data_IF_780359362936
#
_entry.id   IF_780359362936
#
_cell.length_a   1.000
_cell.length_b   1.000
_cell.length_c   1.000
_cell.angle_alpha   90.00
_cell.angle_beta   90.00
_cell.angle_gamma   90.00
#
_symmetry.space_group_name_H-M   'P 1'
#
loop_
_entity.id
_entity.type
_entity.pdbx_description
1 polymer ?
#
# COMPACT_ATOMS: atom_id res chain seq x y z
N UNK A 1 15.37 49.10 41.47
CA UNK A 1 16.26 48.95 40.14
C UNK A 1 16.83 47.30 40.48
N UNK A 2 16.65 46.33 40.24
CA UNK A 2 17.33 44.99 40.46
C UNK A 2 18.23 45.01 39.49
N UNK A 3 19.79 45.14 39.85
CA UNK A 3 21.01 44.71 38.86
C UNK A 3 20.91 43.06 39.32
N UNK A 4 20.38 42.41 38.52
CA UNK A 4 20.25 41.33 38.36
C UNK A 4 21.80 40.70 38.00
N UNK A 5 22.62 39.81 38.68
CA UNK A 5 24.29 39.35 38.80
C UNK A 5 24.07 38.81 37.34
N UNK A 6 25.33 39.11 37.09
CA UNK A 6 25.26 38.82 35.26
C UNK A 6 25.68 37.65 35.12
N UNK A 7 25.67 36.67 36.62
CA UNK A 7 25.96 35.42 35.88
C UNK A 7 24.25 34.80 35.80
N UNK A 8 23.62 34.77 36.28
CA UNK A 8 21.95 34.94 36.96
C UNK A 8 21.03 35.31 35.40
N UNK A 9 22.05 36.32 34.47
CA UNK A 9 21.56 36.31 33.47
C UNK A 9 21.98 35.07 32.67
N UNK A 10 23.28 34.93 32.66
CA UNK A 10 23.78 34.14 31.73
C UNK A 10 22.86 32.95 31.66
N UNK A 11 22.19 32.15 32.87
CA UNK A 11 21.86 30.70 33.29
C UNK A 11 20.67 31.28 32.58
N UNK A 12 19.40 32.11 32.97
CA UNK A 12 18.40 32.46 32.29
C UNK A 12 18.21 32.55 30.49
N UNK A 13 18.96 32.50 30.06
CA UNK A 13 19.32 32.52 28.95
C UNK A 13 19.89 31.10 28.26
N UNK A 14 20.47 30.95 28.83
CA UNK A 14 20.95 29.27 28.44
C UNK A 14 19.71 28.31 28.51
N UNK A 15 19.14 28.64 29.79
CA UNK A 15 17.39 27.98 30.07
C UNK A 15 16.91 28.37 28.82
N UNK A 16 16.59 29.19 28.72
CA UNK A 16 15.64 29.44 27.19
C UNK A 16 16.31 29.45 25.77
N UNK A 17 17.13 28.71 25.69
CA UNK A 17 17.91 28.44 24.34
C UNK A 17 17.81 27.15 24.54
N UNK A 18 17.39 26.36 25.46
CA UNK A 18 18.01 24.96 25.57
C UNK A 18 16.00 24.10 25.10
N UNK A 19 15.35 25.46 26.24
CA UNK A 19 14.08 24.93 25.87
C UNK A 19 13.47 25.55 24.35
N UNK A 20 13.67 26.51 23.81
CA UNK A 20 13.39 26.71 22.52
C UNK A 20 13.87 25.49 21.61
N UNK A 21 15.24 25.48 21.52
CA UNK A 21 16.00 24.11 20.97
C UNK A 21 14.99 22.69 21.21
N UNK A 22 14.69 22.53 22.14
CA UNK A 22 13.61 21.11 22.77
C UNK A 22 12.01 21.65 22.12
N UNK A 23 12.04 22.71 22.05
CA UNK A 23 10.43 22.88 21.35
C UNK A 23 10.38 22.48 19.79
N UNK A 24 11.68 23.38 19.32
CA UNK A 24 11.66 23.28 17.88
C UNK A 24 12.55 21.67 17.39
N UNK A 25 12.87 20.83 18.31
CA UNK A 25 13.31 19.28 18.04
C UNK A 25 11.88 18.27 18.33
N UNK A 26 11.43 18.77 19.27
CA UNK A 26 9.71 18.54 19.13
C UNK A 26 8.53 18.59 18.14
N UNK A 27 8.66 20.29 17.68
CA UNK A 27 7.71 20.28 16.13
C UNK A 27 8.81 19.34 15.37
N UNK A 28 9.77 19.74 14.83
CA UNK A 28 10.68 18.81 14.01
C UNK A 28 10.10 17.06 13.75
N UNK A 29 9.90 16.74 14.79
CA UNK A 29 9.89 15.42 14.89
C UNK A 29 8.26 15.00 14.88
N UNK A 30 7.48 15.88 15.52
CA UNK A 30 5.69 15.77 15.39
C UNK A 30 5.14 16.44 14.39
N UNK A 31 5.99 17.06 13.39
CA UNK A 31 5.74 17.33 12.50
C UNK A 31 5.71 17.10 11.32
N UNK A 32 6.31 15.74 10.98
CA UNK A 32 6.49 14.85 9.73
C UNK A 32 5.32 14.70 9.46
N UNK A 33 5.31 15.24 8.14
CA UNK A 33 4.10 14.75 7.71
C UNK A 33 4.05 13.56 7.49
N UNK A 34 2.54 12.82 7.59
CA UNK A 34 2.01 11.93 7.75
C UNK A 34 2.71 11.03 6.30
N UNK A 35 3.06 10.13 6.31
CA UNK A 35 3.92 9.57 5.73
C UNK A 35 2.79 8.79 4.45
N UNK A 36 1.92 9.26 3.48
CA UNK A 36 1.19 8.81 2.13
C UNK A 36 2.08 7.32 1.64
N UNK A 37 1.84 6.09 2.72
CA UNK A 37 2.69 4.88 2.41
C UNK A 37 2.05 3.86 2.36
N UNK A 38 1.84 3.10 1.16
CA UNK A 38 1.15 2.23 0.89
C UNK A 38 1.46 0.83 1.93
N UNK A 39 0.24 0.78 2.16
CA UNK A 39 0.12 -0.98 2.85
C UNK A 39 0.49 -2.24 1.98
N UNK A 40 -0.45 -2.13 1.12
CA UNK A 40 -0.57 -2.97 0.02
C UNK A 40 -0.90 -2.93 -1.41
N UNK A 41 -0.55 -3.22 -2.34
CA UNK A 41 -0.98 -3.36 -3.40
C UNK A 41 -1.36 -4.62 -4.31
N UNK A 42 -2.14 -4.77 -4.91
CA UNK A 42 -2.73 -6.70 -5.50
C UNK A 42 -2.83 -5.91 -7.12
N UNK A 43 -2.90 -7.10 -8.02
CA UNK A 43 -3.16 -6.84 -9.36
C UNK A 43 -4.05 -8.29 -9.58
N UNK A 44 -5.01 -7.90 -9.95
CA UNK A 44 -6.04 -8.75 -10.52
C UNK A 44 -5.65 -8.84 -12.33
N UNK A 45 -5.18 -9.77 -12.58
CA UNK A 45 -4.58 -9.93 -14.16
C UNK A 45 -6.22 -10.56 -14.94
N UNK A 46 -7.71 -11.03 -14.07
CA UNK A 46 -8.79 -11.55 -15.12
C UNK A 46 -9.34 -9.90 -15.18
N UNK A 47 -9.53 -9.15 -14.35
CA UNK A 47 -9.85 -7.59 -14.84
C UNK A 47 -9.59 -7.15 -14.92
N UNK A 48 -7.84 -6.75 -15.22
CA UNK A 48 -6.77 -5.52 -15.38
C UNK A 48 -6.91 -4.78 -14.39
N UNK A 49 -7.10 -4.96 -13.23
CA UNK A 49 -7.31 -3.97 -11.65
C UNK A 49 -6.12 -3.77 -11.10
N UNK A 50 -5.87 -3.00 -10.89
CA UNK A 50 -4.93 -2.46 -9.82
C UNK A 50 -5.45 -2.42 -8.44
N UNK A 51 -5.39 -2.76 -7.35
CA UNK A 51 -5.95 -2.21 -5.96
C UNK A 51 -5.06 -1.90 -5.05
N UNK A 52 -4.83 -0.83 -4.74
CA UNK A 52 -3.95 -0.16 -3.57
C UNK A 52 -4.39 -0.03 -2.23
N UNK A 53 -3.93 -0.34 -1.68
CA UNK A 53 -4.43 0.04 0.06
C UNK A 53 -3.22 1.05 0.78
N UNK A 54 -4.06 2.20 1.37
CA UNK A 54 -2.91 3.33 1.90
C UNK A 54 -2.92 2.75 3.39
N UNK A 55 -1.93 3.05 3.67
CA UNK A 55 -1.95 3.14 5.63
C UNK A 55 -2.15 4.34 5.68
N UNK A 56 -2.52 5.43 5.31
CA UNK A 56 -3.73 6.75 5.33
C UNK A 56 -4.24 6.97 4.49
N UNK A 57 -5.80 7.27 4.96
CA UNK A 57 -6.69 7.68 3.86
C UNK A 57 -6.34 8.86 3.36
N UNK A 58 -6.27 8.69 2.00
CA UNK A 58 -5.93 9.97 0.82
C UNK A 58 -7.15 10.71 0.84
N UNK A 59 -6.79 12.00 0.31
CA UNK A 59 -8.00 13.38 0.08
C UNK A 59 -8.52 12.62 -0.98
N UNK A 60 -10.32 12.56 -0.92
CA UNK A 60 -11.28 12.24 -1.92
C UNK A 60 -10.82 13.01 -3.37
N UNK A 61 -11.10 11.98 -4.49
CA UNK A 61 -10.93 12.70 -5.33
C UNK A 61 -10.71 11.95 -6.89
N UNK A 62 -10.30 12.32 -7.95
CA UNK A 62 -9.98 11.72 -9.17
C UNK A 62 -8.40 11.50 -8.85
N UNK A 63 -8.00 10.24 -9.34
CA UNK A 63 -6.75 10.21 -8.72
C UNK A 63 -5.93 9.34 -10.51
N UNK A 64 -4.96 9.42 -11.28
CA UNK A 64 -4.82 8.42 -12.40
C UNK A 64 -3.24 8.21 -12.09
N UNK A 65 -3.56 6.94 -12.30
CA UNK A 65 -1.82 5.68 -12.28
C UNK A 65 -1.91 5.98 -13.49
N UNK A 66 -0.21 6.16 -13.54
CA UNK A 66 0.61 5.88 -14.36
C UNK A 66 1.24 3.75 -14.08
N UNK A 67 1.31 3.11 -14.86
CA UNK A 67 2.29 2.10 -14.61
C UNK A 67 3.08 2.28 -15.60
N UNK A 68 4.69 1.58 -14.91
CA UNK A 68 5.67 1.67 -15.59
C UNK A 68 6.13 0.18 -15.94
N UNK A 69 6.32 -0.24 -17.19
CA UNK A 69 6.71 -1.87 -17.28
C UNK A 69 8.21 -1.87 -17.63
N UNK A 70 9.35 -1.68 -16.93
CA UNK A 70 10.32 -1.97 -18.00
C UNK A 70 10.69 -3.32 -18.06
N UNK A 71 10.64 -3.62 -19.13
CA UNK A 71 11.25 -4.96 -19.55
C UNK A 71 12.32 -4.96 -19.69
N UNK A 72 13.61 -5.79 -19.34
CA UNK A 72 15.10 -5.25 -19.83
C UNK A 72 15.35 -5.78 -21.09
N UNK A 73 13.86 -6.47 -22.05
CA UNK A 73 14.45 -6.81 -23.48
C UNK A 73 14.00 -6.21 -24.42
N UNK A 74 12.22 -5.39 -24.19
CA UNK A 74 11.73 -4.80 -24.79
C UNK A 74 11.68 -3.20 -24.88
N UNK A 75 11.93 -3.27 -23.47
CA UNK A 75 12.43 -1.70 -23.29
C UNK A 75 11.30 -0.95 -22.05
N UNK A 76 11.40 0.15 -21.92
CA UNK A 76 9.89 1.06 -20.87
C UNK A 76 8.89 1.14 -21.49
N UNK A 77 8.01 0.41 -21.46
CA UNK A 77 6.47 0.69 -21.62
C UNK A 77 5.41 0.85 -20.34
N UNK A 78 4.72 2.46 -21.40
CA UNK A 78 4.24 3.06 -20.56
C UNK A 78 2.64 2.86 -20.43
N UNK A 79 1.82 2.14 -19.40
CA UNK A 79 0.31 2.37 -19.20
C UNK A 79 -0.25 3.23 -18.97
N UNK A 80 -1.30 4.37 -19.13
CA UNK A 80 -1.86 5.36 -17.99
C UNK A 80 -3.41 5.13 -18.13
N UNK A 81 -3.95 4.73 -16.46
CA UNK A 81 -4.91 4.42 -16.13
C UNK A 81 -5.38 5.74 -15.64
N UNK A 82 -6.68 5.98 -14.75
CA UNK A 82 -7.50 6.26 -14.35
C UNK A 82 -8.04 5.39 -13.14
N UNK A 83 -7.90 6.28 -12.08
CA UNK A 83 -8.82 5.30 -10.78
C UNK A 83 -9.80 6.51 -10.16
N UNK A 84 -11.00 6.15 -9.16
CA UNK A 84 -11.54 6.94 -8.34
C UNK A 84 -11.28 6.75 -6.92
N UNK A 85 -10.58 7.65 -5.87
CA UNK A 85 -10.49 7.51 -4.90
C UNK A 85 -12.04 6.70 -4.42
N UNK A 86 -12.36 6.17 -3.76
CA UNK A 86 -13.89 6.58 -2.61
C UNK A 86 -13.91 7.34 -1.59
N UNK A 87 -14.69 7.85 -1.47
CA UNK A 87 -14.56 8.47 0.45
C UNK A 87 -14.60 8.36 1.28
N UNK A 88 -14.23 6.97 1.48
CA UNK A 88 -14.63 6.46 3.39
C UNK A 88 -13.47 4.81 3.39
N UNK A 89 -12.28 4.43 1.85
CA UNK A 89 -11.60 3.41 1.79
C UNK A 89 -10.36 4.03 1.46
N UNK A 90 -9.70 3.51 2.46
CA UNK A 90 -7.99 3.86 2.52
C UNK A 90 -7.84 2.82 1.20
N UNK A 91 -8.37 2.71 0.51
CA UNK A 91 -8.44 1.81 -0.87
C UNK A 91 -8.89 2.17 -2.39
N UNK A 92 -7.88 2.38 -3.18
CA UNK A 92 -7.75 3.07 -4.51
C UNK A 92 -7.72 2.01 -5.51
N UNK A 93 -8.70 1.58 -6.78
CA UNK A 93 -8.62 0.59 -7.82
C UNK A 93 -8.70 1.47 -9.04
N UNK A 94 -7.77 1.02 -9.81
CA UNK A 94 -7.30 1.39 -11.12
C UNK A 94 -7.73 0.58 -12.04
N UNK A 95 -8.35 0.58 -12.93
CA UNK A 95 -8.48 -0.41 -14.33
C UNK A 95 -7.62 0.18 -15.36
N UNK A 96 -6.57 -1.35 -15.61
CA UNK A 96 -5.20 -0.84 -16.74
C UNK A 96 -5.77 -1.11 -18.00
N UNK A 97 -5.56 -0.07 -19.14
CA UNK A 97 -5.77 -0.15 -20.48
C UNK A 97 -4.78 0.40 -21.20
N UNK A 98 -4.81 -0.57 -22.74
CA UNK A 98 -4.24 0.25 -23.07
C UNK A 98 -4.23 1.54 -23.97
N UNK A 99 -3.60 2.22 -24.95
CA UNK A 99 -3.56 3.12 -25.38
C UNK A 99 -5.38 2.95 -26.63
N UNK A 100 -5.94 2.27 -26.78
CA UNK A 100 -6.69 1.61 -27.53
C UNK A 100 -8.30 1.54 -26.35
N UNK A 101 -7.56 1.16 -25.35
CA UNK A 101 -8.92 1.38 -24.13
C UNK A 101 -8.98 -0.25 -23.99
N UNK A 102 -8.56 -1.48 -24.34
CA UNK A 102 -8.84 -2.82 -23.96
C UNK A 102 -7.81 -2.76 -22.77
N UNK A 103 -8.65 -4.04 -21.91
CA UNK A 103 -8.07 -4.19 -20.66
C UNK A 103 -6.34 -4.59 -20.85
N UNK A 104 -5.64 -4.50 -20.13
CA UNK A 104 -4.04 -4.92 -20.32
C UNK A 104 -3.97 -5.83 -19.39
N UNK A 105 -3.41 -7.38 -19.71
CA UNK A 105 -2.75 -7.70 -18.82
C UNK A 105 -1.47 -7.57 -18.93
N UNK A 106 -1.14 -7.16 -17.38
CA UNK A 106 0.54 -7.33 -17.14
C UNK A 106 0.94 -7.95 -16.70
N UNK A 107 2.52 -8.42 -17.51
CA UNK A 107 3.63 -9.63 -17.94
C UNK A 107 3.98 -9.88 -16.14
N UNK A 108 4.45 -10.65 -16.07
CA UNK A 108 4.95 -11.32 -14.32
C UNK A 108 6.07 -10.53 -14.23
N UNK A 109 6.42 -10.06 -13.13
CA UNK A 109 7.75 -9.20 -12.67
C UNK A 109 7.44 -8.11 -11.62
N UNK A 110 8.47 -7.07 -11.16
CA UNK A 110 8.38 -6.14 -10.69
C UNK A 110 7.97 -5.04 -11.13
N UNK A 111 7.27 -4.11 -11.49
CA UNK A 111 6.48 -3.08 -11.95
C UNK A 111 6.45 -1.68 -11.08
N UNK A 112 6.76 -0.30 -11.94
CA UNK A 112 6.72 0.82 -10.69
C UNK A 112 5.76 1.47 -11.07
N UNK A 113 4.89 1.87 -9.92
CA UNK A 113 3.66 2.73 -10.38
C UNK A 113 3.69 4.12 -9.30
N UNK A 114 3.49 4.89 -10.56
CA UNK A 114 2.93 6.35 -10.24
C UNK A 114 1.81 6.68 -10.12
N UNK A 115 1.22 7.18 -8.88
CA UNK A 115 -0.31 7.31 -8.98
C UNK A 115 -0.06 8.64 -8.32
N UNK A 116 -0.91 9.93 -9.60
CA UNK A 116 -0.98 11.22 -8.81
C UNK A 116 -2.02 11.66 -8.67
N UNK A 117 -2.60 12.59 -8.01
CA UNK A 117 -4.14 12.98 -7.83
C UNK A 117 -4.10 14.52 -8.75
N UNK A 118 -5.48 14.09 -9.30
CA UNK A 118 -6.39 15.00 -10.54
C UNK A 118 -6.45 16.48 -9.69
N UNK A 119 -6.72 16.17 -8.40
CA UNK A 119 -7.79 17.03 -7.32
C UNK A 119 -7.08 18.02 -7.03
N UNK A 120 -6.72 19.32 -7.44
CA UNK A 120 -6.50 20.81 -6.87
C UNK A 120 -4.76 20.93 -6.41
N UNK A 121 -3.81 21.50 -7.08
CA UNK A 121 -2.38 21.60 -6.91
C UNK A 121 -2.54 21.96 -5.39
N UNK A 122 -1.36 21.56 -4.63
CA UNK A 122 -0.42 21.28 -4.87
C UNK A 122 -0.87 19.17 -5.04
N UNK A 123 -0.54 18.58 -6.53
CA UNK A 123 -0.64 17.66 -6.49
C UNK A 123 0.12 16.33 -5.66
N UNK A 124 -0.57 15.82 -5.05
CA UNK A 124 0.45 14.75 -3.82
C UNK A 124 0.61 13.26 -4.95
N UNK A 125 1.55 12.92 -4.99
CA UNK A 125 2.28 11.94 -5.90
C UNK A 125 2.48 10.18 -4.97
N UNK A 126 2.57 9.58 -5.30
CA UNK A 126 2.96 8.56 -4.80
C UNK A 126 3.09 7.57 -5.43
N UNK A 127 4.22 6.97 -4.78
CA UNK A 127 5.24 5.90 -6.31
C UNK A 127 5.45 4.40 -4.86
N UNK A 128 5.27 3.16 -5.76
CA UNK A 128 5.42 1.78 -5.39
C UNK A 128 5.51 1.17 -6.23
N UNK A 129 6.03 -0.06 -5.60
CA UNK A 129 6.45 -0.85 -6.51
C UNK A 129 5.89 -2.38 -6.54
N UNK A 130 4.76 -2.42 -7.60
CA UNK A 130 4.19 -3.85 -7.54
C UNK A 130 4.23 -4.90 -8.65
N UNK A 131 4.29 -6.02 -7.08
CA UNK A 131 5.18 -7.13 -7.74
C UNK A 131 3.52 -7.99 -8.52
N UNK A 132 3.83 -7.53 -9.79
CA UNK A 132 3.24 -8.63 -10.77
C UNK A 132 3.42 -10.28 -10.72
N UNK A 133 2.53 -11.18 -9.67
CA UNK A 133 2.95 -12.67 -9.57
C UNK A 133 1.44 -12.64 -10.52
N UNK A 134 1.11 -13.45 -11.70
CA UNK A 134 0.23 -14.58 -12.16
C UNK A 134 0.62 -15.77 -11.61
N UNK A 135 0.48 -15.78 -10.26
CA UNK A 135 -0.47 -16.79 -9.25
C UNK A 135 -1.49 -17.55 -10.30
N UNK A 136 -1.09 -17.94 -11.39
CA UNK A 136 -2.02 -19.27 -11.80
C UNK A 136 -1.77 -20.42 -11.33
N UNK A 137 -2.75 -20.93 -10.40
CA UNK A 137 -2.77 -21.73 -9.60
C UNK A 137 -2.34 -23.03 -11.01
N UNK A 138 -0.71 -23.36 -10.73
CA UNK A 138 -0.69 -24.57 -11.78
C UNK A 138 -1.21 -25.90 -11.92
N UNK A 139 -1.46 -26.48 -12.52
CA UNK A 139 -3.02 -27.48 -12.47
C UNK A 139 -2.28 -28.92 -10.82
N UNK A 140 -1.24 -28.58 -11.01
CA UNK A 140 -0.19 -29.33 -10.00
C UNK A 140 -1.02 -28.59 -8.71
N UNK A 141 -0.68 -26.94 -8.43
CA UNK A 141 -0.85 -26.60 -7.33
C UNK A 141 -2.45 -26.84 -7.29
N UNK A 142 -3.46 -26.80 -7.84
CA UNK A 142 -4.66 -26.67 -7.64
C UNK A 142 -5.11 -28.28 -7.25
N UNK A 143 -4.43 -29.38 -7.84
CA UNK A 143 -4.93 -30.75 -7.84
C UNK A 143 -4.14 -30.94 -6.13
N UNK A 144 -3.12 -30.61 -5.76
CA UNK A 144 -2.33 -31.03 -4.09
C UNK A 144 -3.34 -29.73 -2.81
N UNK A 145 -3.99 -28.96 -3.49
CA UNK A 145 -5.19 -28.06 -2.64
C UNK A 145 -6.36 -29.01 -2.75
N UNK A 146 -6.63 -29.74 -3.77
CA UNK A 146 -8.40 -30.73 -3.52
C UNK A 146 -7.95 -31.53 -2.94
N UNK A 147 -6.52 -32.58 -3.24
CA UNK A 147 -6.03 -33.83 -2.01
C UNK A 147 -6.66 -32.94 -0.98
N UNK A 148 -5.29 -32.02 -0.44
CA UNK A 148 -5.38 -31.45 1.15
C UNK A 148 -6.89 -31.77 1.60
N UNK A 149 -8.37 -30.54 0.73
CA UNK A 149 -9.53 -30.65 1.16
C UNK A 149 -9.96 -31.76 1.48
N UNK A 150 -9.60 -33.00 0.45
CA UNK A 150 -10.26 -34.44 0.86
C UNK A 150 -9.76 -34.72 2.15
N UNK A 151 -8.58 -34.04 1.90
CA UNK A 151 -7.96 -35.20 3.47
C UNK A 151 -8.58 -34.82 4.39
N UNK A 152 -8.83 -33.20 4.76
CA UNK A 152 -9.62 -32.74 5.70
C UNK A 152 -10.77 -33.10 6.22
N UNK A 153 -11.84 -33.06 5.19
CA UNK A 153 -12.77 -34.13 4.70
C UNK A 153 -13.25 -35.02 5.83
N UNK A 154 -12.04 -35.97 5.14
CA UNK A 154 -11.87 -37.39 5.09
C UNK A 154 -11.54 -37.34 7.02
N UNK A 155 -10.83 -36.16 7.01
CA UNK A 155 -10.50 -36.57 9.03
C UNK A 155 -11.54 -36.24 9.72
N UNK A 156 -12.17 -34.97 9.27
CA UNK A 156 -13.99 -34.88 9.96
C UNK A 156 -14.50 -35.84 10.30
N UNK A 157 -14.99 -36.51 8.85
CA UNK A 157 -15.97 -37.84 8.70
C UNK A 157 -15.07 -38.92 9.58
N UNK A 158 -14.02 -39.73 9.93
CA UNK A 158 -13.55 -39.75 10.76
C UNK A 158 -13.72 -39.69 11.94
N UNK A 159 -13.82 -38.12 12.34
CA UNK A 159 -13.56 -37.58 13.53
C UNK A 159 -14.93 -37.86 13.99
N UNK A 160 -16.05 -37.51 13.41
CA UNK A 160 -17.53 -37.66 13.86
C UNK A 160 -17.94 -39.12 13.96
N UNK A 161 -17.30 -40.11 13.20
CA UNK A 161 -17.52 -41.95 13.26
C UNK A 161 -17.00 -42.18 14.44
N UNK A 162 -15.64 -41.72 15.11
CA UNK A 162 -14.84 -41.84 16.25
C UNK A 162 -16.05 -41.50 17.36
N UNK A 163 -16.52 -40.41 17.18
CA UNK A 163 -17.57 -39.44 18.32
C UNK A 163 -18.67 -40.65 18.47
N UNK A 164 -19.77 -40.70 17.85
CA UNK A 164 -20.70 -41.74 17.37
C UNK A 164 -20.13 -43.13 18.11
N UNK A 165 -19.49 -43.86 17.54
CA UNK A 165 -19.00 -44.54 18.04
C UNK A 165 -18.59 -44.89 19.60
N UNK A 166 -17.89 -44.22 20.11
CA UNK A 166 -17.45 -43.70 21.49
C UNK A 166 -18.42 -43.08 22.36
N UNK A 167 -19.32 -42.70 21.59
CA UNK A 167 -21.00 -42.28 22.85
C UNK A 167 -21.73 -43.24 22.79
N UNK A 168 -21.99 -44.49 22.24
CA UNK A 168 -22.61 -45.75 22.75
C UNK A 168 -21.84 -46.26 23.36
#
# INVERSE_FOLDING_TARGET
MVRLNPVISKIIVAVFLIAFFAVFIWAAFFLEPAETDVESATYDGAEGVITVTMKVPLADGSWVASVYVSDSDEGTMYYTTSGIVTPSADRMSFTITDSQGCLLNLPNGSKHVDVHSLAVPPHDTIFFTLEVSDHVYSTEEMIMIGIAVAFMVFAVVLAVIRRIVRGR
#
